data_IF_318807357837
#
_entry.id   IF_318807357837
#
_cell.length_a   1.000
_cell.length_b   1.000
_cell.length_c   1.000
_cell.angle_alpha   90.00
_cell.angle_beta   90.00
_cell.angle_gamma   90.00
#
_symmetry.space_group_name_H-M   'P 1'
#
loop_
_entity.id
_entity.type
_entity.pdbx_description
1 polymer ?
#
# COMPACT_ATOMS: atom_id res chain seq x y z
N UNK A 1 20.99 87.87 9.37
CA UNK A 1 21.63 88.93 8.13
C UNK A 1 20.74 88.42 7.29
N UNK A 2 19.93 89.52 7.00
CA UNK A 2 18.71 89.13 5.85
C UNK A 2 17.78 88.32 5.75
N UNK A 3 16.79 87.76 6.43
CA UNK A 3 15.38 88.40 5.95
C UNK A 3 15.50 88.16 4.43
N UNK A 4 13.48 88.07 3.78
CA UNK A 4 12.25 88.34 4.20
C UNK A 4 11.85 86.84 2.50
N UNK A 5 10.54 86.36 2.19
CA UNK A 5 9.32 87.00 2.64
C UNK A 5 8.21 85.54 2.07
N UNK A 6 7.22 85.92 2.66
CA UNK A 6 6.07 85.55 2.71
C UNK A 6 5.68 85.20 0.78
N UNK A 7 4.72 84.16 0.30
CA UNK A 7 3.38 84.39 -0.12
C UNK A 7 3.12 82.35 -0.45
N UNK A 8 1.83 82.22 0.21
CA UNK A 8 0.61 81.66 -0.43
C UNK A 8 -0.26 81.61 -1.70
N UNK A 9 -0.07 80.74 -2.49
CA UNK A 9 -1.24 80.12 -3.07
C UNK A 9 -1.16 79.59 -4.23
N UNK A 10 -1.81 77.93 -3.74
CA UNK A 10 -1.83 76.80 -4.76
C UNK A 10 -2.33 75.76 -4.44
N UNK A 11 -3.24 75.79 -3.45
CA UNK A 11 -4.16 74.83 -2.39
C UNK A 11 -5.33 74.42 -3.72
N UNK A 12 -4.86 73.24 -4.58
CA UNK A 12 -6.10 72.39 -5.22
C UNK A 12 -5.38 71.57 -6.48
N UNK A 13 -5.62 70.58 -6.28
CA UNK A 13 -5.63 69.25 -7.50
C UNK A 13 -4.73 68.19 -6.80
N UNK A 14 -4.68 67.96 -5.51
CA UNK A 14 -3.88 66.76 -5.83
C UNK A 14 -4.52 66.16 -4.29
N UNK A 15 -5.86 66.72 -3.78
CA UNK A 15 -7.01 66.10 -2.87
C UNK A 15 -7.96 65.24 -3.82
N UNK A 16 -7.99 64.84 -4.25
CA UNK A 16 -9.60 64.66 -4.97
C UNK A 16 -9.14 63.18 -5.46
N UNK A 17 -8.02 62.55 -5.08
CA UNK A 17 -8.06 61.13 -5.50
C UNK A 17 -8.43 59.91 -4.31
N UNK A 18 -8.68 60.41 -2.70
CA UNK A 18 -8.54 59.30 -1.95
C UNK A 18 -9.84 59.73 -0.83
N UNK A 19 -11.19 60.32 -1.32
CA UNK A 19 -12.22 59.82 -0.59
C UNK A 19 -13.31 60.07 -1.66
N UNK A 20 -13.36 58.84 -1.99
CA UNK A 20 -14.54 58.00 -2.24
C UNK A 20 -14.51 56.60 -2.44
N UNK A 21 -15.59 55.91 -1.73
CA UNK A 21 -15.84 54.61 -1.47
C UNK A 21 -15.22 54.49 -0.08
N UNK A 22 -15.42 55.03 1.00
CA UNK A 22 -15.99 54.51 2.10
C UNK A 22 -17.75 54.70 2.03
N UNK A 23 -18.44 52.96 2.83
CA UNK A 23 -19.62 52.86 2.96
C UNK A 23 -20.70 52.74 1.94
N UNK A 24 -20.53 51.70 1.29
CA UNK A 24 -21.73 50.37 1.13
C UNK A 24 -21.70 49.22 2.34
N UNK A 25 -22.34 49.44 3.24
CA UNK A 25 -22.18 48.16 4.06
C UNK A 25 -23.48 47.36 3.04
N UNK A 26 -23.30 46.38 2.99
CA UNK A 26 -24.47 44.99 2.67
C UNK A 26 -23.69 43.38 3.11
N UNK A 27 -23.84 42.87 4.00
CA UNK A 27 -24.31 41.46 3.88
C UNK A 27 -23.88 40.53 3.22
N UNK A 28 -22.91 39.46 2.84
CA UNK A 28 -22.85 38.79 2.27
C UNK A 28 -21.47 37.67 2.75
N UNK A 29 -22.54 36.89 3.43
CA UNK A 29 -21.59 35.32 3.94
C UNK A 29 -20.21 35.53 3.85
N UNK A 30 -19.34 35.89 4.81
CA UNK A 30 -18.13 35.10 5.31
C UNK A 30 -18.73 33.35 5.62
N UNK A 31 -18.46 32.54 5.05
CA UNK A 31 -18.20 31.17 5.28
C UNK A 31 -17.37 30.96 6.43
N UNK A 32 -17.55 30.83 7.40
CA UNK A 32 -16.81 30.32 8.79
C UNK A 32 -15.78 29.32 7.52
N UNK A 33 -14.75 29.34 7.40
CA UNK A 33 -13.61 28.73 6.75
C UNK A 33 -12.84 27.92 8.27
N UNK A 34 -13.70 26.56 8.68
CA UNK A 34 -13.67 25.99 9.74
C UNK A 34 -11.93 25.77 9.11
N UNK A 35 -11.17 26.12 9.49
CA UNK A 35 -9.67 25.36 9.65
C UNK A 35 -9.38 24.49 10.98
N UNK A 36 -10.18 23.76 10.92
CA UNK A 36 -9.48 21.95 11.14
C UNK A 36 -8.30 21.97 10.42
N UNK A 37 -7.00 22.48 10.86
CA UNK A 37 -5.96 22.36 10.74
C UNK A 37 -5.85 20.64 10.34
N UNK A 38 -6.61 19.96 9.25
CA UNK A 38 -6.08 18.15 9.21
C UNK A 38 -4.61 18.22 9.04
N UNK A 39 -4.22 17.59 10.50
CA UNK A 39 -2.89 17.70 10.89
C UNK A 39 -2.38 17.49 9.43
N UNK A 40 -1.38 18.20 9.01
CA UNK A 40 -0.37 18.33 8.03
C UNK A 40 0.25 16.82 7.64
N UNK A 41 0.41 15.85 8.61
CA UNK A 41 0.79 14.70 8.52
C UNK A 41 -0.24 13.70 7.77
N UNK A 42 -1.49 14.01 8.26
CA UNK A 42 -2.48 13.36 7.67
C UNK A 42 -2.41 13.61 6.41
N UNK A 43 -2.58 15.30 6.08
CA UNK A 43 -2.71 15.09 4.25
C UNK A 43 -1.45 14.39 3.60
N UNK A 44 -0.21 14.68 4.18
CA UNK A 44 0.69 14.28 3.83
C UNK A 44 0.71 12.60 3.42
N UNK A 45 0.27 11.79 4.50
CA UNK A 45 -0.23 10.63 4.40
C UNK A 45 -1.38 10.23 3.10
N UNK A 46 -2.33 10.69 2.90
CA UNK A 46 -2.83 10.56 1.80
C UNK A 46 -3.09 10.89 0.50
N UNK A 47 -1.56 11.93 0.58
CA UNK A 47 -0.77 11.82 -0.79
C UNK A 47 0.21 10.61 -1.55
N UNK A 48 0.47 9.77 -0.40
CA UNK A 48 1.35 8.63 -0.48
C UNK A 48 0.52 7.79 -1.83
N UNK A 49 1.65 6.74 -2.19
CA UNK A 49 0.96 5.47 -3.10
C UNK A 49 0.53 4.67 -2.14
N UNK A 50 0.69 4.25 -1.23
CA UNK A 50 0.08 3.47 -0.18
C UNK A 50 -1.74 3.85 -0.08
N UNK A 51 -1.95 4.96 0.51
CA UNK A 51 -3.20 5.55 0.88
C UNK A 51 -4.13 5.58 -0.43
N UNK A 52 -3.63 5.96 -1.29
CA UNK A 52 -4.31 6.44 -2.62
C UNK A 52 -4.24 4.99 -3.64
N UNK A 53 -3.84 4.03 -3.51
CA UNK A 53 -4.02 2.85 -4.56
C UNK A 53 -4.12 1.06 -3.89
N UNK A 54 -3.54 1.91 -2.38
CA UNK A 54 -3.96 0.27 -1.55
C UNK A 54 -4.46 0.51 -0.56
N UNK A 55 -5.17 1.95 -0.42
CA UNK A 55 -5.92 1.56 1.26
C UNK A 55 -7.40 1.15 0.47
N UNK A 56 -8.23 0.84 1.08
CA UNK A 56 -9.75 0.37 0.64
C UNK A 56 -10.95 0.06 1.70
N UNK A 57 -11.96 -0.17 1.85
CA UNK A 57 -13.00 -0.60 2.68
C UNK A 57 -12.73 -2.15 2.91
N UNK A 58 -13.80 -2.78 4.16
CA UNK A 58 -12.98 -3.61 3.60
C UNK A 58 -14.67 -4.51 2.48
N UNK A 59 -15.79 -4.02 2.31
CA UNK A 59 -16.45 -4.45 0.67
C UNK A 59 -15.27 -4.26 -0.03
N UNK A 60 -14.60 -3.28 -0.39
CA UNK A 60 -14.56 -2.96 -1.52
C UNK A 60 -13.24 -3.83 -1.91
N UNK A 61 -12.42 -4.27 -1.06
CA UNK A 61 -11.18 -5.12 -0.61
C UNK A 61 -11.95 -6.68 -0.83
N UNK A 62 -12.78 -6.92 -0.41
CA UNK A 62 -13.64 -8.28 -0.78
C UNK A 62 -14.25 -8.30 -2.11
N UNK A 63 -14.66 -7.11 -2.73
CA UNK A 63 -15.40 -7.09 -4.40
C UNK A 63 -14.02 -7.30 -5.26
N UNK A 64 -13.02 -6.71 -5.13
CA UNK A 64 -12.53 -6.65 -5.78
C UNK A 64 -11.71 -8.01 -5.71
N UNK A 65 -11.34 -8.75 -4.50
CA UNK A 65 -11.17 -10.47 -4.63
C UNK A 65 -11.81 -11.17 -5.80
N UNK A 66 -12.77 -10.85 -5.23
CA UNK A 66 -14.08 -11.78 -5.97
C UNK A 66 -13.74 -11.48 -8.02
N UNK A 67 -13.92 -10.23 -8.16
CA UNK A 67 -13.61 -9.82 -9.00
C UNK A 67 -12.67 -10.40 -10.24
N UNK A 68 -11.27 -9.92 -9.46
CA UNK A 68 -10.09 -10.70 -9.30
C UNK A 68 -10.48 -11.99 -10.08
N UNK A 69 -10.72 -13.17 -8.75
CA UNK A 69 -11.38 -14.37 -9.23
C UNK A 69 -11.77 -14.82 -10.13
N UNK A 70 -13.30 -14.24 -10.81
CA UNK A 70 -14.26 -14.40 -12.02
C UNK A 70 -13.21 -14.27 -13.13
N UNK A 71 -12.63 -13.31 -13.41
CA UNK A 71 -11.60 -12.15 -14.21
C UNK A 71 -10.83 -13.53 -14.88
N UNK A 72 -9.63 -14.42 -13.61
CA UNK A 72 -9.04 -15.27 -13.73
C UNK A 72 -10.15 -16.75 -14.19
N UNK A 73 -10.91 -16.61 -13.71
CA UNK A 73 -11.64 -17.97 -13.96
C UNK A 73 -12.21 -18.45 -15.54
N UNK A 74 -12.69 -16.71 -15.83
CA UNK A 74 -13.31 -16.50 -17.27
C UNK A 74 -12.33 -16.78 -18.44
N UNK A 75 -10.76 -16.29 -18.31
CA UNK A 75 -9.55 -16.35 -19.02
C UNK A 75 -9.26 -17.34 -18.77
N UNK A 76 -9.15 -18.95 -17.79
CA UNK A 76 -8.64 -20.07 -17.74
C UNK A 76 -9.37 -20.94 -18.75
N UNK A 77 -10.81 -20.89 -17.72
CA UNK A 77 -11.89 -22.14 -18.46
C UNK A 77 -11.49 -22.14 -20.18
N UNK A 78 -11.29 -21.15 -21.08
CA UNK A 78 -11.59 -22.14 -22.44
C UNK A 78 -9.97 -22.57 -22.78
N UNK A 79 -8.93 -21.94 -21.68
CA UNK A 79 -7.44 -22.63 -22.12
C UNK A 79 -7.40 -24.21 -21.16
N UNK A 80 -8.28 -24.60 -20.44
CA UNK A 80 -7.89 -25.72 -19.74
C UNK A 80 -9.00 -27.01 -20.48
N UNK A 81 -9.80 -26.60 -21.40
CA UNK A 81 -10.38 -27.25 -22.48
C UNK A 81 -11.19 -28.51 -22.02
N UNK A 82 -11.40 -28.66 -20.37
CA UNK A 82 -11.93 -29.87 -19.92
C UNK A 82 -13.12 -30.23 -19.65
N UNK A 83 -13.53 -31.63 -19.86
CA UNK A 83 -15.14 -31.73 -19.95
C UNK A 83 -15.24 -32.90 -18.60
N UNK A 84 -15.80 -33.11 -17.21
CA UNK A 84 -16.18 -31.71 -16.78
C UNK A 84 -15.61 -30.11 -16.69
N UNK A 85 -15.67 -28.95 -16.60
CA UNK A 85 -14.77 -27.62 -16.22
C UNK A 85 -14.30 -28.42 -15.07
N UNK A 86 -13.36 -27.60 -14.63
CA UNK A 86 -12.54 -27.71 -13.59
C UNK A 86 -12.79 -27.06 -11.95
N UNK A 87 -12.56 -27.79 -11.27
CA UNK A 87 -13.30 -26.84 -10.00
C UNK A 87 -12.15 -25.65 -10.04
N UNK A 88 -12.63 -24.68 -10.05
CA UNK A 88 -11.67 -23.41 -9.74
C UNK A 88 -11.66 -23.06 -8.13
N UNK A 89 -10.44 -22.20 -7.86
CA UNK A 89 -10.61 -21.83 -6.14
C UNK A 89 -11.56 -20.63 -6.17
N UNK A 90 -12.35 -21.05 -5.29
CA UNK A 90 -12.99 -19.70 -4.27
C UNK A 90 -11.92 -18.48 -4.08
N UNK A 91 -12.78 -17.05 -3.98
CA UNK A 91 -12.05 -16.39 -3.33
C UNK A 91 -11.48 -16.40 -2.11
N UNK A 92 -12.11 -17.05 -0.97
CA UNK A 92 -12.02 -17.32 0.16
C UNK A 92 -10.85 -18.61 0.47
N UNK A 93 -10.81 -19.39 -0.67
CA UNK A 93 -9.87 -20.23 -0.66
C UNK A 93 -8.36 -19.59 -1.49
N UNK A 94 -8.31 -18.42 -2.14
CA UNK A 94 -7.36 -18.05 -2.85
C UNK A 94 -6.77 -16.86 -1.66
N UNK A 95 -7.91 -16.56 -0.75
CA UNK A 95 -7.18 -15.81 0.67
C UNK A 95 -6.38 -16.82 1.60
N UNK A 96 -7.09 -17.99 1.59
CA UNK A 96 -5.94 -18.13 2.69
C UNK A 96 -4.85 -19.28 1.85
N UNK A 97 -4.76 -19.45 0.70
CA UNK A 97 -3.55 -19.67 0.15
C UNK A 97 -2.62 -18.67 0.19
N UNK A 98 -3.08 -16.90 -0.30
CA UNK A 98 -2.25 -16.17 0.05
C UNK A 98 -1.56 -16.06 1.21
N UNK A 99 -2.30 -16.22 2.32
CA UNK A 99 -2.36 -16.21 3.57
C UNK A 99 -0.63 -17.48 3.63
N UNK A 100 -1.31 -18.58 3.20
CA UNK A 100 -0.24 -19.34 3.83
C UNK A 100 0.84 -19.01 3.24
N UNK A 101 1.28 -18.43 1.71
CA UNK A 101 2.25 -18.47 0.67
C UNK A 101 3.23 -17.17 1.93
N UNK A 102 2.13 -16.39 2.18
CA UNK A 102 2.60 -14.82 3.01
C UNK A 102 3.70 -15.13 4.12
N UNK A 103 2.64 -15.96 5.27
CA UNK A 103 3.96 -16.80 6.17
C UNK A 103 5.17 -17.84 5.51
N UNK A 104 5.26 -18.45 4.45
CA UNK A 104 6.21 -19.10 4.14
C UNK A 104 7.26 -17.81 3.69
N UNK A 105 6.51 -16.73 3.30
CA UNK A 105 7.67 -15.64 2.43
C UNK A 105 8.86 -15.12 3.69
N UNK A 106 7.66 -14.83 5.20
CA UNK A 106 8.18 -14.49 6.09
C UNK A 106 9.30 -15.24 7.03
N UNK A 107 8.90 -16.70 6.66
CA UNK A 107 9.87 -18.03 7.45
C UNK A 107 11.22 -18.01 6.17
N UNK A 108 10.55 -17.52 5.06
CA UNK A 108 12.03 -17.98 4.03
C UNK A 108 12.79 -16.66 3.92
N UNK A 109 12.35 -15.46 4.45
CA UNK A 109 13.20 -14.17 4.94
C UNK A 109 13.47 -14.41 6.19
N UNK A 110 13.09 -14.65 7.45
CA UNK A 110 13.92 -15.03 8.20
C UNK A 110 15.30 -16.10 7.91
N UNK A 111 14.99 -17.17 7.23
CA UNK A 111 16.36 -17.81 6.78
C UNK A 111 17.30 -17.38 5.83
N UNK A 112 16.90 -16.12 5.28
CA UNK A 112 17.91 -15.53 4.40
C UNK A 112 17.97 -14.62 5.30
N UNK A 113 18.25 -14.59 6.61
CA UNK A 113 18.51 -13.12 7.86
C UNK A 113 18.76 -11.76 7.40
N UNK A 114 17.08 -11.70 6.09
CA UNK A 114 16.79 -10.24 5.71
C UNK A 114 16.08 -9.33 6.87
N UNK A 115 17.08 -8.05 6.89
CA UNK A 115 15.74 -7.16 7.56
C UNK A 115 14.75 -6.98 7.64
N UNK A 116 13.98 -6.39 8.79
CA UNK A 116 12.23 -6.52 9.28
C UNK A 116 11.76 -5.58 8.64
N UNK A 117 12.54 -4.64 7.99
CA UNK A 117 11.68 -3.28 6.91
C UNK A 117 11.42 -4.71 5.50
N UNK A 118 12.78 -4.77 5.30
CA UNK A 118 12.82 -5.79 4.02
C UNK A 118 11.39 -6.86 3.66
N UNK A 119 11.31 -7.76 4.88
CA UNK A 119 10.66 -8.52 5.37
C UNK A 119 9.14 -8.38 5.18
N UNK A 120 8.91 -7.21 5.74
CA UNK A 120 7.19 -6.44 5.58
C UNK A 120 7.28 -5.59 4.27
N UNK A 121 7.96 -5.46 3.70
CA UNK A 121 8.09 -4.95 2.33
C UNK A 121 7.53 -6.13 0.97
N UNK A 122 8.25 -6.69 1.50
CA UNK A 122 8.21 -7.98 0.29
C UNK A 122 7.02 -9.24 0.56
N UNK A 123 6.78 -9.04 1.84
CA UNK A 123 5.01 -9.91 2.33
C UNK A 123 3.83 -8.80 1.58
N UNK A 124 4.11 -7.58 2.02
CA UNK A 124 3.23 -6.26 1.41
C UNK A 124 3.09 -6.25 -0.15
N UNK A 125 4.04 -6.45 -0.77
CA UNK A 125 4.16 -7.00 -2.28
C UNK A 125 3.62 -7.82 -3.10
N UNK A 126 3.93 -9.15 -1.98
CA UNK A 126 3.07 -10.46 -2.61
C UNK A 126 1.75 -10.10 -2.28
N UNK A 127 1.36 -9.54 -1.24
CA UNK A 127 -0.41 -9.42 -0.85
C UNK A 127 -0.95 -8.30 -2.17
N UNK A 128 -0.24 -7.27 -2.03
CA UNK A 128 -0.69 -6.31 -3.33
C UNK A 128 -0.84 -6.98 -4.64
N UNK A 129 0.14 -7.58 -4.95
CA UNK A 129 0.23 -8.59 -6.02
C UNK A 129 -1.07 -9.41 -6.28
N UNK A 130 -1.77 -10.35 -5.45
CA UNK A 130 -2.79 -10.72 -5.12
C UNK A 130 -4.05 -10.60 -4.85
N UNK A 131 -3.93 -9.29 -4.74
CA UNK A 131 -5.28 -8.65 -4.76
C UNK A 131 -5.92 -8.35 -5.94
N UNK A 132 -4.73 -7.92 -6.95
CA UNK A 132 -4.95 -8.04 -8.45
C UNK A 132 -4.98 -8.63 -9.52
N UNK A 133 -3.98 -9.69 -8.83
CA UNK A 133 -4.08 -11.05 -10.00
C UNK A 133 -4.52 -12.54 -9.05
N UNK A 134 -4.88 -13.40 -9.74
CA UNK A 134 -5.21 -14.68 -9.23
C UNK A 134 -4.00 -15.58 -8.62
N UNK A 135 -4.06 -16.43 -8.01
CA UNK A 135 -3.44 -17.46 -7.64
C UNK A 135 -3.17 -18.55 -8.78
N UNK A 136 -4.26 -18.80 -9.51
CA UNK A 136 -4.84 -19.26 -10.56
C UNK A 136 -3.80 -19.03 -11.90
N UNK A 137 -3.81 -17.65 -11.57
CA UNK A 137 -3.06 -16.95 -13.11
C UNK A 137 -1.48 -17.31 -12.78
N UNK A 138 -0.73 -17.00 -11.33
CA UNK A 138 0.73 -17.11 -11.14
C UNK A 138 1.23 -17.56 -10.37
N UNK A 139 2.41 -17.80 -10.61
CA UNK A 139 2.65 -19.10 -9.44
C UNK A 139 3.47 -18.21 -7.95
N UNK A 140 2.76 -18.73 -7.02
CA UNK A 140 2.77 -17.86 -5.47
C UNK A 140 4.30 -18.42 -5.01
N UNK A 141 4.81 -19.60 -5.29
CA UNK A 141 5.95 -20.13 -5.02
C UNK A 141 7.26 -19.40 -5.69
N UNK A 142 6.93 -18.62 -7.28
CA UNK A 142 8.27 -17.87 -7.59
C UNK A 142 7.82 -16.66 -7.51
N UNK A 143 6.89 -15.73 -7.47
CA UNK A 143 6.14 -14.67 -6.73
C UNK A 143 6.58 -14.24 -5.16
N UNK A 144 6.77 -15.35 -4.47
CA UNK A 144 7.09 -15.54 -3.24
C UNK A 144 8.95 -14.50 -2.82
N UNK A 145 9.41 -15.81 -3.77
CA UNK A 145 11.08 -15.70 -4.26
C UNK A 145 11.06 -14.17 -4.89
N UNK A 146 10.45 -14.26 -5.60
CA UNK A 146 10.70 -12.58 -6.57
C UNK A 146 10.21 -11.59 -5.78
N UNK A 147 9.55 -11.45 -4.65
CA UNK A 147 9.27 -10.46 -3.87
C UNK A 147 10.34 -10.06 -2.40
N UNK A 148 10.70 -11.56 -2.04
CA UNK A 148 11.37 -10.81 -1.55
C UNK A 148 12.79 -10.46 -2.15
N UNK A 149 13.14 -10.84 -3.26
CA UNK A 149 14.61 -10.13 -4.23
C UNK A 149 14.12 -8.72 -4.20
N UNK A 150 12.89 -8.44 -5.08
CA UNK A 150 12.24 -7.24 -5.00
C UNK A 150 12.26 -6.16 -4.04
N UNK A 151 11.71 -6.79 -2.80
CA UNK A 151 11.67 -6.39 -1.61
C UNK A 151 13.59 -5.82 -1.07
N UNK A 152 14.35 -6.63 -0.96
CA UNK A 152 15.72 -5.92 -0.81
C UNK A 152 15.79 -4.76 -1.89
N UNK A 153 15.37 -4.66 -3.10
CA UNK A 153 15.48 -3.70 -3.88
C UNK A 153 15.31 -2.21 -3.45
N UNK A 154 13.82 -2.66 -2.70
CA UNK A 154 12.78 -1.51 -2.71
C UNK A 154 13.52 -0.56 -1.69
N UNK A 155 14.04 -1.32 -0.74
CA UNK A 155 14.55 -1.10 0.74
C UNK A 155 16.14 -0.42 0.66
N UNK A 156 16.45 -0.76 -0.77
CA UNK A 156 18.35 0.09 -1.02
C UNK A 156 19.05 -1.54 -0.68
N UNK A 157 18.77 -2.45 0.01
CA UNK A 157 19.85 -3.89 -0.46
C UNK A 157 19.56 -4.46 -1.07
N UNK A 158 21.40 -4.36 -1.69
CA UNK A 158 21.56 -4.97 -3.07
C UNK A 158 22.07 -6.64 -2.42
N UNK A 159 21.15 -7.59 -2.54
CA UNK A 159 21.50 -8.89 -2.76
C UNK A 159 21.70 -9.31 -4.17
N UNK A 160 23.19 -9.74 -4.11
CA UNK A 160 23.66 -10.73 -5.42
C UNK A 160 22.68 -11.77 -5.72
N UNK A 161 22.53 -11.53 -7.10
CA UNK A 161 21.02 -12.96 -7.50
C UNK A 161 21.89 -14.10 -7.02
N UNK A 162 22.97 -14.59 -7.52
CA UNK A 162 22.87 -16.01 -7.53
C UNK A 162 23.31 -16.58 -6.23
N UNK A 163 23.73 -15.43 -5.59
CA UNK A 163 23.83 -16.20 -3.83
C UNK A 163 22.53 -16.34 -3.14
N UNK A 164 21.45 -15.36 -3.61
CA UNK A 164 20.19 -15.31 -3.07
C UNK A 164 19.61 -16.58 -3.83
N UNK A 165 19.35 -16.81 -4.80
CA UNK A 165 19.36 -17.95 -5.72
C UNK A 165 19.41 -19.41 -5.46
N UNK A 166 20.86 -19.51 -4.78
CA UNK A 166 21.21 -20.24 -4.04
C UNK A 166 20.88 -20.97 -2.74
N UNK A 167 20.35 -19.90 -1.95
CA UNK A 167 19.47 -20.13 -0.73
C UNK A 167 18.02 -21.12 -0.84
N UNK A 168 17.64 -21.02 -2.34
CA UNK A 168 16.22 -21.70 -2.46
C UNK A 168 16.71 -23.27 -3.10
N UNK A 169 15.98 -23.98 -2.78
CA UNK A 169 16.05 -25.49 -3.78
C UNK A 169 15.53 -25.73 -5.19
N UNK A 170 16.04 -26.09 -6.39
CA UNK A 170 15.88 -25.88 -7.58
C UNK A 170 15.49 -24.83 -7.92
N UNK A 171 15.83 -23.31 -7.81
CA UNK A 171 15.54 -22.00 -8.08
C UNK A 171 17.05 -21.11 -8.79
N UNK A 172 16.42 -20.79 -9.98
CA UNK A 172 17.53 -20.43 -10.88
C UNK A 172 17.26 -18.43 -10.62
N UNK A 173 18.48 -17.96 -10.56
CA UNK A 173 18.41 -16.20 -10.71
C UNK A 173 16.98 -16.21 -11.92
N UNK A 174 17.36 -16.67 -13.23
CA UNK A 174 16.58 -16.10 -13.90
C UNK A 174 14.85 -16.51 -13.93
N UNK A 175 14.72 -17.59 -12.87
CA UNK A 175 13.28 -17.85 -12.54
C UNK A 175 12.41 -16.67 -11.48
N UNK A 176 13.28 -15.90 -10.89
CA UNK A 176 13.64 -14.93 -10.04
C UNK A 176 13.50 -13.71 -10.83
N UNK A 177 14.16 -13.34 -11.91
CA UNK A 177 13.80 -11.91 -12.48
C UNK A 177 12.81 -11.95 -13.40
N UNK A 178 11.99 -13.59 -13.75
CA UNK A 178 11.23 -13.65 -14.87
C UNK A 178 9.99 -12.88 -14.24
N UNK A 179 10.01 -13.29 -12.79
CA UNK A 179 8.25 -12.71 -12.02
C UNK A 179 8.77 -11.18 -11.83
N UNK A 180 9.92 -10.60 -11.92
CA UNK A 180 10.46 -9.14 -11.30
C UNK A 180 9.29 -8.13 -12.00
N UNK A 181 9.77 -7.68 -13.43
CA UNK A 181 8.70 -6.72 -13.84
C UNK A 181 7.30 -6.98 -13.76
N UNK A 182 6.79 -8.19 -13.96
CA UNK A 182 5.38 -8.62 -13.73
C UNK A 182 4.43 -8.39 -12.20
N UNK A 183 5.47 -8.36 -11.31
CA UNK A 183 5.33 -7.90 -9.64
C UNK A 183 5.26 -6.38 -10.15
N UNK A 184 6.41 -5.64 -10.56
CA UNK A 184 5.80 -4.25 -10.44
C UNK A 184 5.00 -3.64 -11.27
N UNK A 185 4.35 -4.30 -12.27
CA UNK A 185 3.07 -4.16 -12.77
C UNK A 185 2.59 -4.61 -11.58
N UNK A 186 1.86 -5.44 -10.90
CA UNK A 186 0.69 -6.12 -10.64
C UNK A 186 0.76 -5.09 -9.00
N UNK A 187 1.60 -4.66 -8.68
CA UNK A 187 2.10 -3.29 -7.68
C UNK A 187 1.81 -2.05 -7.82
N UNK A 188 1.55 -1.57 -9.25
CA UNK A 188 1.20 -0.58 -10.04
C UNK A 188 2.22 0.08 -9.74
N UNK A 189 3.73 -0.30 -9.38
CA UNK A 189 5.07 0.52 -9.83
C UNK A 189 4.79 1.74 -8.15
N UNK A 190 3.89 0.91 -7.12
CA UNK A 190 3.75 1.35 -5.49
C UNK A 190 5.08 0.74 -4.45
N UNK A 191 6.16 1.29 -4.80
CA UNK A 191 7.32 0.48 -4.36
C UNK A 191 7.43 1.24 -2.74
N UNK A 192 7.12 2.56 -2.49
CA UNK A 192 6.92 2.87 -1.13
C UNK A 192 6.17 2.23 -0.01
N UNK A 193 6.50 1.63 0.63
CA UNK A 193 5.72 1.01 1.72
C UNK A 193 6.29 1.27 3.08
N UNK A 194 5.15 2.16 3.52
CA UNK A 194 5.20 2.70 4.95
C UNK A 194 4.74 1.71 6.04
N UNK A 195 5.87 1.31 7.02
CA UNK A 195 5.56 0.20 7.96
C UNK A 195 5.69 1.01 9.41
N UNK A 196 4.59 0.15 10.34
CA UNK A 196 4.34 0.68 11.90
C UNK A 196 5.46 0.76 12.72
N UNK A 197 6.63 0.33 12.24
CA UNK A 197 7.79 0.29 13.11
C UNK A 197 8.92 1.44 13.74
N UNK A 198 9.00 2.27 12.19
CA UNK A 198 9.46 3.74 12.61
C UNK A 198 8.40 4.63 13.89
N UNK A 199 6.93 4.16 13.69
CA UNK A 199 5.83 4.62 14.32
C UNK A 199 6.05 4.05 15.99
N UNK A 200 6.39 2.76 15.72
CA UNK A 200 6.48 2.48 17.56
C UNK A 200 7.74 3.17 18.15
N UNK A 201 8.75 3.11 17.49
CA UNK A 201 9.83 3.78 17.65
C UNK A 201 9.57 5.24 18.20
N UNK A 202 8.80 6.49 17.30
CA UNK A 202 8.41 7.68 17.86
C UNK A 202 7.58 7.51 19.42
N UNK A 203 6.59 6.40 19.18
CA UNK A 203 5.93 6.38 20.16
C UNK A 203 6.51 6.05 21.89
N UNK A 204 7.26 5.31 21.34
CA UNK A 204 8.35 4.67 22.82
C UNK A 204 9.29 6.03 23.56
N UNK A 205 9.65 6.65 22.57
CA UNK A 205 10.67 8.10 23.00
C UNK A 205 9.48 8.55 23.64
N UNK A 206 8.27 9.13 22.82
CA UNK A 206 7.40 9.86 23.84
C UNK A 206 6.52 9.19 25.17
N UNK A 207 6.47 8.21 25.01
CA UNK A 207 5.91 7.33 25.98
C UNK A 207 7.25 7.64 27.48
N UNK A 208 8.30 7.12 26.75
CA UNK A 208 9.55 6.92 28.17
C UNK A 208 9.77 9.29 28.43
N UNK A 209 9.73 10.07 27.69
CA UNK A 209 8.95 11.27 28.07
C UNK A 209 7.93 11.85 29.47
N UNK A 210 7.01 10.90 28.74
CA UNK A 210 6.01 11.17 29.86
C UNK A 210 5.98 10.14 30.82
N UNK A 211 6.41 9.23 30.52
CA UNK A 211 6.37 8.16 32.23
C UNK A 211 7.83 8.04 32.37
N UNK A 212 8.95 8.66 32.74
CA UNK A 212 10.01 8.66 33.38
C UNK A 212 10.43 7.77 34.21
N UNK A 213 9.87 7.02 35.13
CA UNK A 213 9.56 6.17 35.92
C UNK A 213 9.07 5.12 35.69
N UNK A 214 8.41 4.35 34.75
CA UNK A 214 8.25 3.41 33.99
C UNK A 214 8.74 2.67 33.10
N UNK A 215 10.04 3.05 32.93
CA UNK A 215 10.71 2.49 31.85
C UNK A 215 10.48 1.37 31.53
N UNK A 216 10.76 0.03 32.58
CA UNK A 216 10.61 -1.46 32.45
C UNK A 216 9.22 -1.49 32.08
N UNK A 217 8.07 -0.93 32.10
CA UNK A 217 6.45 -1.24 31.35
C UNK A 217 7.15 -0.84 30.04
N UNK A 218 7.42 0.52 29.45
CA UNK A 218 7.57 0.86 28.42
C UNK A 218 8.54 -0.04 27.51
N UNK A 219 9.58 -0.82 27.98
CA UNK A 219 10.68 -1.41 27.37
C UNK A 219 9.80 -2.99 27.14
N UNK A 220 9.26 -3.50 28.27
CA UNK A 220 8.28 -5.15 27.85
C UNK A 220 6.87 -4.63 26.88
N UNK A 221 6.49 -3.75 26.78
CA UNK A 221 5.76 -3.26 26.01
C UNK A 221 6.27 -2.87 24.12
N UNK A 222 7.42 -2.00 24.68
CA UNK A 222 8.01 -2.06 23.13
C UNK A 222 8.61 -3.40 22.26
N UNK A 223 8.90 -4.05 23.38
CA UNK A 223 9.80 -5.44 22.75
C UNK A 223 8.30 -6.62 22.12
N UNK A 224 7.17 -6.81 23.24
CA UNK A 224 6.45 -7.44 22.61
C UNK A 224 5.57 -6.96 21.37
N UNK A 225 5.13 -5.41 21.19
CA UNK A 225 4.60 -4.96 20.23
C UNK A 225 5.44 -5.11 19.47
N UNK A 226 6.54 -4.95 18.93
CA UNK A 226 7.41 -5.35 18.11
C UNK A 226 7.52 -6.72 17.57
N UNK A 227 7.18 -7.47 18.14
CA UNK A 227 7.10 -9.09 17.90
C UNK A 227 5.67 -9.15 17.02
N UNK A 228 4.15 -8.38 17.78
CA UNK A 228 3.29 -8.36 17.62
C UNK A 228 3.40 -8.25 15.66
N UNK A 229 4.02 -6.64 15.54
CA UNK A 229 4.09 -6.05 14.21
C UNK A 229 4.70 -6.92 13.16
N UNK A 230 5.89 -7.56 13.60
CA UNK A 230 6.57 -8.34 12.91
C UNK A 230 6.17 -9.60 11.92
N UNK A 231 4.35 -9.71 12.37
CA UNK A 231 3.87 -10.65 12.14
C UNK A 231 2.45 -10.36 11.48
N UNK A 232 1.77 -10.37 12.87
CA UNK A 232 0.48 -10.02 12.80
C UNK A 232 -0.37 -9.22 11.59
N UNK A 233 -0.06 -7.87 11.08
CA UNK A 233 0.35 -7.27 10.48
C UNK A 233 -0.18 -7.71 9.00
N UNK A 234 1.26 -8.37 8.77
CA UNK A 234 1.78 -9.06 7.78
C UNK A 234 0.76 -10.22 7.19
N UNK A 235 0.18 -10.84 8.17
CA UNK A 235 -0.81 -11.89 7.58
C UNK A 235 -2.35 -11.88 7.85
N UNK A 236 -2.54 -10.50 8.72
CA UNK A 236 -3.95 -9.87 8.04
C UNK A 236 -4.19 -8.25 6.92
N UNK A 237 -5.30 -8.27 7.19
CA UNK A 237 -5.39 -7.15 5.87
C UNK A 237 -5.57 -5.74 6.08
N UNK A 238 -4.43 -5.66 7.57
CA UNK A 238 -5.17 -4.16 8.41
C UNK A 238 -3.77 -2.90 7.43
N UNK A 239 -3.03 -3.60 6.50
CA UNK A 239 -2.06 -2.53 5.51
C UNK A 239 -3.23 -2.12 4.54
N UNK A 240 -3.98 -2.85 4.37
CA UNK A 240 -5.73 -2.12 3.21
C UNK A 240 -6.65 -1.27 3.64
N UNK A 241 -6.41 -1.11 5.09
CA UNK A 241 -7.47 -0.62 6.14
C UNK A 241 -7.39 0.68 7.18
N UNK A 242 -5.68 0.40 6.85
CA UNK A 242 -5.46 1.36 8.44
C UNK A 242 -3.94 2.39 7.80
N UNK A 243 -3.74 3.22 8.51
CA UNK A 243 -2.75 3.69 8.58
C UNK A 243 -1.71 3.05 9.33
N UNK A 244 -0.08 3.38 9.28
CA UNK A 244 0.85 2.54 9.62
C UNK A 244 0.98 2.92 11.66
N UNK A 245 0.23 4.09 11.89
CA UNK A 245 -0.08 4.66 13.25
C UNK A 245 -0.97 3.80 14.03
N UNK A 246 -1.98 4.13 13.11
CA UNK A 246 -3.06 3.31 13.84
C UNK A 246 -2.60 1.74 13.55
N UNK A 247 -2.39 1.23 13.00
CA UNK A 247 -1.65 -0.50 12.95
C UNK A 247 -0.77 -0.10 13.98
N UNK A 248 0.17 0.02 14.56
CA UNK A 248 0.89 0.63 15.48
C UNK A 248 0.30 0.55 17.16
N UNK A 249 -1.00 1.18 16.85
CA UNK A 249 -1.15 1.72 18.49
C UNK A 249 -2.59 0.74 18.43
N UNK A 250 -2.88 0.24 17.85
CA UNK A 250 -3.79 -1.63 17.47
C UNK A 250 -2.66 -2.58 18.00
N UNK A 251 -1.46 -2.81 17.43
CA UNK A 251 -0.80 -3.84 18.01
C UNK A 251 0.18 -3.10 19.86
N UNK A 252 0.43 -1.84 20.09
CA UNK A 252 0.55 -1.77 21.18
C UNK A 252 -0.53 -1.43 22.47
N UNK A 253 -1.68 -1.79 22.14
CA UNK A 253 -3.15 -1.86 22.58
C UNK A 253 -3.63 -3.10 22.88
N UNK A 254 -3.00 -4.53 22.26
CA UNK A 254 -3.06 -5.74 22.07
C UNK A 254 -2.15 -5.54 23.55
N UNK A 255 -1.38 -5.00 24.05
CA UNK A 255 0.15 -5.19 24.93
C UNK A 255 -0.65 -4.70 25.83
N UNK A 256 -0.84 -3.28 25.89
CA UNK A 256 -0.98 -2.53 27.60
C UNK A 256 -1.43 -1.27 26.57
N UNK A 257 -3.14 -1.36 26.48
CA UNK A 257 -3.96 -0.19 25.98
C UNK A 257 -3.80 1.32 27.34
N UNK A 258 -3.30 1.29 28.04
CA UNK A 258 -3.38 2.17 29.24
C UNK A 258 -2.08 3.12 28.71
N UNK A 259 -0.96 2.52 27.87
CA UNK A 259 -0.29 2.87 27.02
C UNK A 259 -0.61 4.06 26.01
N UNK A 260 -1.85 3.52 25.13
CA UNK A 260 -2.15 3.83 24.15
C UNK A 260 -3.04 5.34 24.74
N UNK A 261 -3.93 5.23 25.78
CA UNK A 261 -4.28 6.01 26.09
C UNK A 261 -3.77 7.41 26.65
N UNK A 262 -2.42 7.33 26.85
CA UNK A 262 -1.54 8.57 27.05
C UNK A 262 -1.01 9.15 25.70
N UNK A 263 -0.56 8.23 25.11
CA UNK A 263 -0.55 8.49 23.78
C UNK A 263 -1.62 9.68 22.95
N UNK A 264 -2.72 8.92 23.39
CA UNK A 264 -3.90 9.80 22.80
C UNK A 264 -4.89 10.23 24.00
N UNK A 265 -3.98 11.24 24.66
CA UNK A 265 -5.21 11.66 25.84
C UNK A 265 -6.45 12.74 25.57
N UNK A 266 -7.31 11.85 26.57
CA UNK A 266 -8.74 12.84 26.80
C UNK A 266 -8.25 14.30 26.98
N UNK A 267 -9.12 14.93 25.65
CA UNK A 267 -9.35 16.95 25.51
C UNK A 267 -8.90 17.11 27.56
N UNK A 268 -8.28 17.68 27.58
CA UNK A 268 -8.62 18.62 29.11
C UNK A 268 -9.56 19.85 28.76
N UNK A 269 -10.74 19.80 29.66
CA UNK A 269 -11.70 20.22 29.61
C UNK A 269 -11.56 22.24 30.24
N UNK A 270 -10.97 22.48 29.73
CA UNK A 270 -10.50 23.68 29.27
C UNK A 270 -10.54 24.96 28.66
N UNK A 271 -11.36 24.77 27.54
CA UNK A 271 -11.67 25.48 27.00
C UNK A 271 -12.97 26.10 26.12
N UNK A 272 -13.10 26.48 24.71
CA UNK A 272 -14.57 26.40 24.17
C UNK A 272 -15.37 25.51 24.30
N UNK A 273 -16.32 24.97 24.38
CA UNK A 273 -17.12 23.40 24.44
C UNK A 273 -17.50 22.97 23.07
N UNK A 274 -17.72 23.95 21.92
CA UNK A 274 -17.64 23.08 20.43
C UNK A 274 -16.61 22.92 20.19
N UNK A 275 -14.89 23.28 20.44
CA UNK A 275 -14.31 23.03 19.74
C UNK A 275 -13.72 21.49 21.15
N UNK A 276 -14.23 21.43 21.80
CA UNK A 276 -14.08 20.25 23.34
C UNK A 276 -15.05 18.99 22.84
N UNK A 277 -16.20 19.62 21.80
CA UNK A 277 -17.11 18.76 21.37
C UNK A 277 -16.46 17.81 20.31
N UNK A 278 -15.67 18.64 19.69
CA UNK A 278 -15.35 18.22 18.05
C UNK A 278 -14.09 17.31 18.45
N UNK A 279 -12.95 17.96 19.21
CA UNK A 279 -11.64 17.03 19.60
C UNK A 279 -12.18 15.61 19.98
N UNK A 280 -12.89 15.43 21.45
CA UNK A 280 -13.75 13.76 21.58
C UNK A 280 -14.26 13.04 20.28
N UNK A 281 -15.29 13.78 20.09
CA UNK A 281 -15.65 13.01 18.91
C UNK A 281 -14.74 12.45 17.85
N UNK A 282 -13.25 13.14 17.80
CA UNK A 282 -12.45 12.78 16.70
C UNK A 282 -12.14 11.67 17.61
N UNK A 283 -11.30 12.10 18.46
CA UNK A 283 -10.86 11.20 20.07
C UNK A 283 -11.89 9.82 19.60
N UNK A 284 -13.09 9.61 19.74
CA UNK A 284 -14.08 8.47 19.52
C UNK A 284 -14.04 7.60 18.41
N UNK A 285 -13.62 8.27 17.37
CA UNK A 285 -13.52 7.54 16.20
C UNK A 285 -12.09 6.80 16.32
N UNK A 286 -10.98 7.72 16.59
CA UNK A 286 -9.53 7.13 16.46
C UNK A 286 -9.43 6.16 17.31
N UNK A 287 -9.92 5.95 18.22
CA UNK A 287 -9.90 4.75 19.57
C UNK A 287 -11.11 3.60 18.99
N UNK A 288 -11.90 3.97 18.17
CA UNK A 288 -12.98 3.43 17.67
C UNK A 288 -12.25 2.46 16.10
N UNK A 289 -11.42 3.16 15.61
CA UNK A 289 -10.77 2.52 14.63
C UNK A 289 -9.21 2.03 15.03
N UNK A 290 -8.94 2.17 15.92
CA UNK A 290 -7.67 1.51 16.64
C UNK A 290 -8.21 0.26 16.95
N UNK A 291 -9.52 0.23 17.84
CA UNK A 291 -10.24 -1.04 18.24
C UNK A 291 -10.57 -1.87 17.14
N UNK A 292 -11.13 -1.39 16.04
CA UNK A 292 -11.01 -2.41 14.86
C UNK A 292 -9.88 -3.13 14.78
N UNK A 293 -9.16 -2.15 14.37
CA UNK A 293 -7.55 -3.12 13.85
C UNK A 293 -7.01 -3.89 14.92
N UNK A 294 -7.41 -3.70 16.03
CA UNK A 294 -6.65 -4.90 16.93
C UNK A 294 -7.48 -5.81 16.72
N UNK A 295 -8.99 -5.50 16.71
CA UNK A 295 -9.69 -7.04 16.43
C UNK A 295 -8.94 -7.84 15.50
N UNK A 296 -9.11 -7.28 14.42
CA UNK A 296 -7.89 -8.13 13.14
C UNK A 296 -6.97 -8.45 13.18
N UNK A 297 -5.98 -7.95 14.35
CA UNK A 297 -4.67 -8.30 14.62
C UNK A 297 -4.24 -9.66 14.85
N UNK A 298 -5.39 -9.70 16.68
CA UNK A 298 -5.96 -10.44 17.55
C UNK A 298 -6.12 -11.79 16.44
N UNK A 299 -6.66 -11.84 15.47
CA UNK A 299 -6.98 -12.98 14.04
C UNK A 299 -5.55 -14.27 14.51
N UNK A 300 -4.65 -12.96 13.72
CA UNK A 300 -3.59 -13.91 13.37
C UNK A 300 -2.28 -13.45 14.64
N UNK A 301 -1.96 -13.40 15.89
CA UNK A 301 -1.24 -13.25 17.11
C UNK A 301 -0.07 -13.90 16.54
N UNK A 302 1.43 -13.68 17.37
CA UNK A 302 2.64 -13.83 16.73
C UNK A 302 2.49 -15.43 16.74
N UNK A 303 2.12 -16.08 18.10
CA UNK A 303 2.31 -17.15 18.45
C UNK A 303 1.57 -18.04 17.33
N UNK A 304 0.54 -18.24 16.67
CA UNK A 304 0.07 -18.82 15.30
C UNK A 304 1.26 -18.93 14.15
N UNK A 305 1.93 -18.33 14.13
CA UNK A 305 3.37 -18.83 13.61
C UNK A 305 4.30 -19.93 13.63
N UNK A 306 4.26 -20.35 14.75
CA UNK A 306 4.64 -21.58 15.32
C UNK A 306 3.82 -22.91 15.73
N UNK A 307 2.46 -22.67 16.31
CA UNK A 307 1.39 -23.11 16.48
C UNK A 307 0.48 -23.88 15.37
N UNK A 308 0.27 -22.89 14.66
CA UNK A 308 -0.65 -22.51 13.83
C UNK A 308 -0.20 -23.96 12.41
N UNK A 309 0.21 -22.18 12.01
CA UNK A 309 1.26 -22.31 10.40
C UNK A 309 2.29 -23.54 10.59
N UNK A 310 3.12 -23.07 12.01
CA UNK A 310 4.03 -24.41 12.02
C UNK A 310 4.05 -26.10 11.98
N UNK A 311 2.55 -26.18 12.06
CA UNK A 311 2.24 -27.86 12.18
C UNK A 311 1.83 -28.40 11.01
N UNK A 312 2.64 -29.75 11.11
CA UNK A 312 2.15 -30.68 9.70
C UNK A 312 0.75 -31.04 9.66
N UNK A 313 -0.34 -30.22 10.48
CA UNK A 313 -1.37 -30.44 10.22
C UNK A 313 -1.49 -29.62 9.18
N UNK A 314 -1.51 -28.20 9.31
CA UNK A 314 -1.71 -27.46 8.18
C UNK A 314 -0.95 -27.67 6.68
N UNK A 315 0.16 -28.41 6.56
CA UNK A 315 0.51 -28.77 5.55
C UNK A 315 -0.37 -29.50 5.17
N UNK A 316 -1.30 -30.59 5.59
CA UNK A 316 -2.46 -31.56 5.44
C UNK A 316 -3.64 -30.78 4.91
N UNK A 317 -3.69 -29.41 5.50
CA UNK A 317 -5.18 -28.86 5.29
C UNK A 317 -4.96 -28.22 3.90
N UNK A 318 -3.99 -27.53 3.55
CA UNK A 318 -2.93 -27.10 2.49
C UNK A 318 -3.19 -27.62 1.32
N UNK A 319 -2.86 -29.34 1.38
CA UNK A 319 -2.77 -30.22 0.01
C UNK A 319 -3.96 -30.34 -0.60
N UNK A 320 -5.34 -30.27 -0.11
CA UNK A 320 -6.22 -30.45 -1.29
C UNK A 320 -6.26 -29.08 -2.01
N UNK A 321 -6.09 -28.07 -1.12
CA UNK A 321 -6.21 -26.50 -2.13
C UNK A 321 -4.96 -26.54 -2.81
N UNK A 322 -3.77 -27.01 -2.28
CA UNK A 322 -2.57 -27.01 -3.85
C UNK A 322 -2.96 -27.70 -4.59
N UNK A 323 -3.82 -29.26 -4.45
CA UNK A 323 -4.33 -29.70 -5.96
C UNK A 323 -5.34 -29.43 -6.72
N UNK A 324 -6.33 -28.70 -5.93
CA UNK A 324 -7.58 -27.86 -7.05
C UNK A 324 -6.45 -26.72 -7.40
N UNK A 325 -5.79 -26.03 -6.95
CA UNK A 325 -4.87 -25.19 -7.65
C UNK A 325 -4.17 -26.16 -9.06
N UNK A 326 -3.56 -27.35 -8.77
CA UNK A 326 -2.87 -27.34 -10.12
C UNK A 326 -3.41 -27.54 -11.22
N UNK A 327 -4.61 -28.48 -10.63
CA UNK A 327 -5.72 -28.86 -11.78
C UNK A 327 -6.42 -27.70 -12.61
N UNK A 328 -6.83 -26.34 -11.67
CA UNK A 328 -7.02 -25.14 -12.31
C UNK A 328 -6.42 -24.14 -12.82
N UNK A 329 -5.14 -24.43 -13.12
CA UNK A 329 -4.38 -23.35 -13.34
C UNK A 329 -3.87 -22.83 -14.39
N UNK A 330 -3.61 -21.53 -15.03
CA UNK A 330 -3.19 -21.54 -16.09
C UNK A 330 -2.62 -21.90 -17.04
N UNK A 331 -1.90 -22.73 -17.68
CA UNK A 331 -1.44 -23.52 -18.35
C UNK A 331 0.04 -22.14 -18.78
N UNK A 332 -0.78 -21.27 -19.95
CA UNK A 332 0.32 -20.42 -20.55
C UNK A 332 1.16 -19.30 -19.57
N UNK A 333 0.42 -19.61 -18.28
CA UNK A 333 1.57 -18.12 -17.57
C UNK A 333 1.86 -18.75 -16.21
N UNK A 334 1.27 -20.06 -15.73
CA UNK A 334 2.02 -21.06 -15.00
C UNK A 334 3.90 -21.03 -14.65
N UNK A 335 4.62 -20.63 -15.87
CA UNK A 335 6.18 -20.76 -15.83
C UNK A 335 6.57 -19.36 -16.74
N UNK A 336 7.12 -19.00 -15.53
CA UNK A 336 7.12 -17.40 -15.69
C UNK A 336 8.15 -17.14 -16.91
N UNK A 337 8.99 -17.85 -16.88
CA UNK A 337 10.17 -18.12 -17.64
C UNK A 337 10.01 -18.15 -19.06
N UNK A 338 9.02 -18.56 -19.62
CA UNK A 338 8.90 -19.24 -20.66
C UNK A 338 7.48 -17.84 -21.34
N UNK A 339 6.93 -17.63 -20.48
CA UNK A 339 6.41 -16.24 -20.26
C UNK A 339 7.52 -15.22 -20.76
N UNK A 340 8.55 -14.70 -20.15
CA UNK A 340 9.04 -13.85 -20.33
C UNK A 340 9.73 -13.92 -21.86
N UNK A 341 10.15 -14.95 -21.80
CA UNK A 341 11.07 -15.65 -23.18
C UNK A 341 9.90 -14.95 -24.73
N UNK A 342 8.52 -15.66 -24.86
CA UNK A 342 7.49 -15.62 -25.27
C UNK A 342 7.26 -14.17 -25.47
N UNK A 343 7.52 -13.29 -24.57
CA UNK A 343 7.03 -11.74 -24.43
C UNK A 343 8.41 -11.33 -25.52
N UNK A 344 9.01 -11.28 -25.12
CA UNK A 344 10.26 -11.11 -25.70
C UNK A 344 10.64 -11.32 -27.44
N UNK A 345 10.08 -12.57 -27.46
CA UNK A 345 10.18 -13.21 -28.80
C UNK A 345 9.05 -12.53 -29.41
N UNK A 346 7.88 -11.81 -29.47
CA UNK A 346 6.96 -11.35 -29.93
C UNK A 346 7.28 -9.92 -30.06
N UNK A 347 8.14 -8.94 -28.89
CA UNK A 347 8.63 -7.67 -29.29
C UNK A 347 9.79 -7.64 -30.43
N UNK A 348 10.37 -8.76 -30.55
CA UNK A 348 11.52 -8.94 -31.51
C UNK A 348 10.91 -9.41 -32.86
N UNK A 349 9.66 -9.86 -33.19
CA UNK A 349 9.53 -10.40 -33.65
C UNK A 349 8.39 -9.21 -34.95
N UNK A 350 7.60 -8.37 -33.73
CA UNK A 350 7.18 -7.22 -34.06
C UNK A 350 7.94 -5.68 -34.62
N UNK A 351 9.15 -6.05 -34.12
CA UNK A 351 10.67 -5.18 -34.68
C UNK A 351 11.09 -5.28 -36.26
N UNK A 352 11.50 -6.53 -35.94
CA UNK A 352 11.49 -7.34 -37.55
C UNK A 352 10.66 -6.81 -38.34
N UNK A 353 9.10 -7.23 -37.99
CA UNK A 353 8.65 -7.25 -39.26
C UNK A 353 8.30 -5.17 -39.60
N UNK A 354 8.69 -4.39 -38.14
CA UNK A 354 8.94 -2.82 -38.30
C UNK A 354 9.82 -2.84 -39.76
N UNK A 355 10.77 -3.19 -39.64
CA UNK A 355 12.13 -3.00 -40.32
C UNK A 355 11.87 -3.43 -41.79
N UNK A 356 10.74 -4.67 -41.85
CA UNK A 356 11.08 -5.00 -43.03
C UNK A 356 9.53 -4.05 -44.25
N UNK A 357 8.87 -3.26 -43.61
CA UNK A 357 8.58 -2.19 -43.91
C UNK A 357 9.04 -1.01 -44.58
N UNK A 358 9.79 -1.05 -45.62
CA UNK A 358 10.70 -0.06 -46.53
C UNK A 358 10.53 1.41 -46.25
N UNK A 359 11.50 1.73 -45.95
CA UNK A 359 11.98 3.30 -45.71
C UNK A 359 11.70 4.00 -46.91
N UNK A 360 11.15 3.25 -48.22
CA UNK A 360 10.77 4.29 -49.09
C UNK A 360 9.30 4.89 -49.34
N UNK A 361 9.11 5.55 -48.32
CA UNK A 361 7.53 5.98 -47.70
C UNK A 361 7.87 7.45 -47.27
N UNK A 362 8.91 7.95 -46.64
CA UNK A 362 9.15 9.02 -45.48
C UNK A 362 8.76 10.47 -46.27
N UNK A 363 8.82 10.36 -47.59
CA UNK A 363 8.76 12.15 -47.93
C UNK A 363 7.27 12.02 -48.46
N UNK A 364 6.14 12.01 -48.19
CA UNK A 364 4.89 12.66 -48.97
C UNK A 364 3.88 12.55 -47.76
N UNK A 365 3.22 13.79 -47.59
CA UNK A 365 2.05 14.37 -47.39
C UNK A 365 2.19 14.66 -45.65
N UNK A 366 2.24 16.17 -45.38
CA UNK A 366 2.00 16.81 -43.96
C UNK A 366 0.56 16.91 -44.57
N UNK A 367 -0.63 15.95 -43.97
CA UNK A 367 -1.41 16.38 -42.60
C UNK A 367 -2.15 15.17 -41.72
N UNK A 368 -2.46 15.67 -40.38
CA UNK A 368 -3.36 15.34 -39.65
C UNK A 368 -2.34 14.26 -38.67
N UNK A 369 -1.56 15.09 -37.75
CA UNK A 369 -1.54 14.71 -36.29
C UNK A 369 -2.00 15.75 -35.67
N UNK A 370 -3.57 15.32 -35.53
CA UNK A 370 -4.46 15.52 -34.69
C UNK A 370 -5.40 15.03 -33.96
N UNK A 371 -4.59 14.14 -33.21
CA UNK A 371 -5.33 12.53 -32.67
C UNK A 371 -5.68 13.05 -30.95
N UNK A 372 -6.38 13.91 -30.49
CA UNK A 372 -7.19 13.84 -29.88
C UNK A 372 -6.51 13.25 -28.41
N UNK A 373 -6.06 14.55 -27.58
CA UNK A 373 -5.85 13.89 -25.52
C UNK A 373 -6.93 13.72 -25.43
N UNK A 374 -7.60 12.62 -25.49
CA UNK A 374 -8.56 11.85 -24.33
C UNK A 374 -8.48 12.37 -22.85
N UNK A 375 -9.00 13.29 -21.97
CA UNK A 375 -9.36 13.45 -20.48
C UNK A 375 -9.76 11.96 -20.45
N UNK A 376 -9.00 11.16 -20.08
CA UNK A 376 -9.71 10.19 -19.30
C UNK A 376 -9.00 10.53 -17.84
N UNK A 377 -10.20 11.29 -17.23
CA UNK A 377 -10.27 11.71 -15.91
C UNK A 377 -10.61 10.81 -14.33
N UNK A 378 -10.71 9.40 -15.09
CA UNK A 378 -11.32 8.55 -14.32
C UNK A 378 -11.33 6.79 -15.19
N UNK A 379 -10.13 7.00 -15.98
CA UNK A 379 -9.38 5.96 -15.96
C UNK A 379 -8.42 5.16 -15.25
N UNK A 380 -8.30 4.19 -14.78
CA UNK A 380 -7.33 3.34 -14.11
C UNK A 380 -6.06 3.77 -15.37
N UNK A 381 -4.92 4.26 -14.82
CA UNK A 381 -3.87 4.56 -15.50
C UNK A 381 -3.00 2.97 -15.79
N UNK A 382 -3.14 2.17 -14.86
CA UNK A 382 -2.55 0.98 -15.20
C UNK A 382 -3.35 -0.34 -15.97
N UNK A 383 -4.34 0.09 -16.54
CA UNK A 383 -5.37 -0.67 -17.32
C UNK A 383 -6.36 -1.38 -16.21
N UNK A 384 -7.33 -2.27 -16.93
CA UNK A 384 -7.78 -2.87 -15.98
C UNK A 384 -7.04 -4.41 -15.53
N UNK A 385 -7.79 -4.90 -14.41
CA UNK A 385 -6.80 -5.88 -13.67
C UNK A 385 -6.90 -7.16 -14.54
N UNK A 386 -6.00 -7.62 -14.36
CA UNK A 386 -5.79 -8.94 -15.90
C UNK A 386 -5.53 -10.37 -14.95
#
# INVERSE_FOLDING_TARGET
>A
MMDFGDDSQGDKIADTFNKQTRNFTTSSFAAPRSFFVMATEDERYRQSSQYRLWSFTPANLQDLRAKTNSLAREQIAPRLAADPPPDFLTPEEEVRLVKFFTVELIRAAQFCELPTEIRATAAVFLRRFYVTNSVMTYPATDLLKTSLFFGCKAEGFFYKLNAFSEKFPKTTGEQILAGEFLLCQGIRFAFDVRHPFRALEGAILELRRKLPNEESRVNKAHARTREILKFSPLVTDVYFHYAPSQIMMAAMSMVDAGLVDILIPVAAQNGDAAQESAVVNMRDKIMGAIESCRKMLEEEPPERMTEYWGTPEMGRAMKPLRRKLQRCRDPDRADLVNLQRARREQVMNKEKKAAGLDDGGVFGEENARETKRVKLENADPFGPPL
#
